data_IF_445103857346
#
_entry.id   IF_445103857346
#
_cell.length_a   1.000
_cell.length_b   1.000
_cell.length_c   1.000
_cell.angle_alpha   90.00
_cell.angle_beta   90.00
_cell.angle_gamma   90.00
#
_symmetry.space_group_name_H-M   'P 1'
#
loop_
_entity.id
_entity.type
_entity.pdbx_description
1 polymer ?
#
# COMPACT_ATOMS: atom_id res chain seq x y z
N UNK A 1 -9.63 3.44 11.08
CA UNK A 1 -8.20 3.34 10.82
C UNK A 1 -7.29 4.31 12.10
N UNK A 2 -8.37 5.37 12.55
CA UNK A 2 -7.68 5.84 13.76
C UNK A 2 -7.70 5.23 14.90
N UNK A 3 -7.98 4.02 15.33
CA UNK A 3 -7.91 3.02 16.09
C UNK A 3 -6.79 2.28 15.94
N UNK A 4 -5.82 2.65 15.15
CA UNK A 4 -5.15 1.89 14.40
C UNK A 4 -3.77 2.46 15.91
N UNK A 5 -3.83 3.78 16.12
CA UNK A 5 -2.93 4.00 17.05
C UNK A 5 -2.60 3.82 18.46
N UNK A 6 -3.98 2.85 18.55
CA UNK A 6 -3.99 2.04 19.92
C UNK A 6 -3.74 0.80 19.99
N UNK A 7 -3.01 0.35 18.64
CA UNK A 7 -2.50 -0.71 19.08
C UNK A 7 -1.41 -0.80 19.54
N UNK A 8 -0.78 -2.07 19.91
CA UNK A 8 0.47 -2.56 20.41
C UNK A 8 1.13 -2.55 19.15
N UNK A 9 2.42 -2.44 19.05
CA UNK A 9 3.26 -2.45 17.72
C UNK A 9 3.47 -3.70 16.84
N UNK A 10 3.21 -4.64 17.87
CA UNK A 10 3.47 -6.31 17.42
C UNK A 10 2.05 -6.68 16.87
N UNK A 11 0.32 -5.35 16.92
CA UNK A 11 -0.55 -5.65 15.86
C UNK A 11 -0.78 -4.64 14.93
N UNK A 12 0.16 -3.45 15.32
CA UNK A 12 0.17 -2.57 13.92
C UNK A 12 0.93 -3.31 12.80
N UNK A 13 2.23 -3.64 13.01
CA UNK A 13 3.03 -4.47 12.09
C UNK A 13 2.03 -5.59 11.17
N UNK A 14 1.45 -6.48 12.21
CA UNK A 14 0.43 -8.01 11.73
C UNK A 14 -0.75 -6.56 10.74
N UNK A 15 -1.65 -5.67 11.10
CA UNK A 15 -2.27 -5.16 10.14
C UNK A 15 -1.39 -4.25 9.07
N UNK A 16 -0.03 -3.86 8.73
CA UNK A 16 0.41 -2.96 8.00
C UNK A 16 0.96 -4.49 7.13
N UNK A 17 1.35 -5.54 7.37
CA UNK A 17 0.81 -6.88 6.61
C UNK A 17 -0.25 -7.15 6.11
N UNK A 18 -1.13 -7.43 6.64
CA UNK A 18 -2.12 -7.84 6.73
C UNK A 18 -2.85 -7.09 4.85
N UNK A 19 -2.58 -5.71 5.37
CA UNK A 19 -3.37 -4.72 4.40
C UNK A 19 -1.97 -4.85 2.73
N UNK A 20 -0.83 -5.17 2.92
CA UNK A 20 0.40 -5.12 1.94
C UNK A 20 0.10 -6.57 1.43
N UNK A 21 -0.35 -7.49 2.46
CA UNK A 21 -1.04 -9.01 1.47
C UNK A 21 -2.22 -9.28 0.59
N UNK A 22 -3.00 -8.07 1.05
CA UNK A 22 -4.43 -7.90 0.58
C UNK A 22 -5.35 -9.01 1.06
N UNK A 23 -5.32 -9.49 2.42
CA UNK A 23 -5.82 -10.35 3.48
C UNK A 23 -7.39 -9.85 3.36
N UNK A 24 -7.80 -10.52 3.72
CA UNK A 24 -9.51 -10.36 4.68
C UNK A 24 -9.30 -10.50 5.84
N UNK A 25 -9.13 -8.70 6.18
CA UNK A 25 -9.08 -8.31 7.35
C UNK A 25 -10.18 -7.09 7.87
N UNK A 26 -10.54 -6.51 9.06
CA UNK A 26 -11.25 -5.47 9.22
C UNK A 26 -10.77 -4.35 8.53
N UNK A 27 -9.18 -3.77 9.18
CA UNK A 27 -8.01 -2.98 8.32
C UNK A 27 -8.19 -3.10 6.98
N UNK A 28 -7.51 -4.35 6.40
CA UNK A 28 -7.20 -4.35 5.32
C UNK A 28 -8.68 -3.85 4.32
N UNK A 29 -9.83 -4.59 4.64
CA UNK A 29 -11.02 -3.73 4.25
C UNK A 29 -11.38 -2.26 4.27
N UNK A 30 -11.08 -2.12 5.30
CA UNK A 30 -11.13 -0.63 5.76
C UNK A 30 -10.64 0.21 5.04
N UNK A 31 -8.87 -0.03 4.71
CA UNK A 31 -8.13 0.63 3.94
C UNK A 31 -8.69 0.81 2.11
N UNK A 32 -8.95 -0.43 2.03
CA UNK A 32 -9.79 -0.90 0.25
C UNK A 32 -10.80 -0.01 0.16
N UNK A 33 -11.91 0.43 1.16
CA UNK A 33 -12.71 1.20 0.99
C UNK A 33 -12.27 2.59 0.67
N UNK A 34 -11.33 3.12 0.92
CA UNK A 34 -10.40 4.60 0.61
C UNK A 34 -10.50 4.71 -0.97
N UNK A 35 -10.62 6.13 -1.15
CA UNK A 35 -9.72 6.70 -2.82
C UNK A 35 -8.36 6.35 -2.56
N UNK A 36 -8.00 6.25 -3.55
CA UNK A 36 -6.78 5.73 -3.97
C UNK A 36 -5.54 6.75 -3.53
N UNK A 37 -5.75 8.41 -3.55
CA UNK A 37 -5.26 9.40 -3.09
C UNK A 37 -5.30 9.14 -1.26
N UNK A 38 -5.89 8.64 -0.97
CA UNK A 38 -6.11 8.74 0.42
C UNK A 38 -5.23 7.52 1.32
N UNK A 39 -4.82 6.13 0.38
CA UNK A 39 -4.49 5.03 0.68
C UNK A 39 -2.62 5.53 0.42
N UNK A 40 -2.37 6.16 -0.18
CA UNK A 40 -1.14 6.78 -0.17
C UNK A 40 -1.06 7.97 0.90
N UNK A 41 -2.15 8.56 1.40
CA UNK A 41 -1.64 9.27 2.49
C UNK A 41 -1.86 8.47 4.21
N UNK A 42 -2.12 7.23 4.12
CA UNK A 42 -2.45 6.50 5.49
C UNK A 42 -0.83 6.53 5.57
N UNK A 43 -0.38 5.90 4.14
CA UNK A 43 1.26 5.19 4.55
C UNK A 43 2.26 6.53 4.72
N UNK A 44 2.04 7.41 4.16
CA UNK A 44 2.48 8.67 4.83
C UNK A 44 2.39 9.01 6.37
N UNK A 45 0.91 8.95 6.95
CA UNK A 45 1.06 9.45 8.49
C UNK A 45 1.18 8.39 8.61
N UNK A 46 1.48 7.13 8.86
CA UNK A 46 2.29 6.19 9.35
C UNK A 46 3.91 6.11 9.53
N UNK A 47 4.13 6.73 8.33
CA UNK A 47 5.48 7.19 8.43
C UNK A 47 6.05 8.05 9.33
N UNK A 48 4.87 9.22 9.51
CA UNK A 48 5.38 10.27 10.16
C UNK A 48 5.33 9.93 11.84
N UNK A 49 4.97 9.04 12.40
CA UNK A 49 4.39 8.62 13.31
C UNK A 49 5.78 7.35 13.61
N UNK A 50 6.46 6.63 13.21
CA UNK A 50 6.90 5.86 13.37
C UNK A 50 8.12 6.06 14.07
N UNK A 51 8.38 4.86 15.31
CA UNK A 51 9.05 5.10 16.23
C UNK A 51 8.58 6.09 18.13
N UNK A 52 7.45 6.33 17.37
CA UNK A 52 6.45 6.80 18.71
C UNK A 52 5.22 6.43 18.89
N UNK A 53 4.50 6.75 17.85
CA UNK A 53 2.37 6.45 17.88
C UNK A 53 2.48 5.15 16.71
N UNK A 54 3.60 4.51 15.91
CA UNK A 54 3.74 3.69 14.99
C UNK A 54 5.00 2.29 15.13
N UNK A 55 4.77 1.23 15.17
CA UNK A 55 5.65 0.36 15.01
C UNK A 55 6.85 1.17 14.31
N UNK A 56 8.03 1.20 14.77
CA UNK A 56 9.14 1.52 13.60
C UNK A 56 9.87 0.51 12.99
N UNK A 57 11.06 0.57 12.54
CA UNK A 57 11.56 -0.70 11.91
C UNK A 57 12.43 -1.14 12.33
N UNK A 58 12.89 -2.43 12.40
CA UNK A 58 13.47 -3.47 13.13
C UNK A 58 15.05 -2.86 13.31
N UNK A 59 16.01 -2.71 14.36
CA UNK A 59 17.24 -1.79 14.47
C UNK A 59 18.21 -3.05 13.84
N UNK A 60 18.76 -2.46 13.01
CA UNK A 60 20.47 -2.90 12.12
C UNK A 60 19.08 -3.81 10.78
N UNK A 61 18.05 -3.83 10.46
CA UNK A 61 17.74 -3.68 9.19
C UNK A 61 18.82 -3.38 8.11
N UNK A 62 18.52 -4.43 7.31
CA UNK A 62 19.56 -3.96 5.71
C UNK A 62 18.93 -4.65 4.37
N UNK A 63 18.55 -3.61 3.75
CA UNK A 63 18.05 -3.72 2.46
C UNK A 63 18.65 -4.74 1.88
N UNK A 64 17.81 -5.33 1.33
CA UNK A 64 18.59 -6.77 0.12
C UNK A 64 18.93 -5.59 -1.25
N UNK A 65 19.41 -6.16 -1.90
CA UNK A 65 19.81 -6.47 -3.44
C UNK A 65 19.09 -5.43 -4.18
N UNK A 66 17.90 -6.28 -4.33
CA UNK A 66 16.44 -5.83 -4.88
C UNK A 66 15.91 -4.86 -4.85
N UNK A 67 15.71 -4.55 -2.94
CA UNK A 67 14.94 -3.66 -2.64
C UNK A 67 16.38 -2.04 -2.86
N UNK A 68 17.43 -2.45 -2.64
CA UNK A 68 17.95 -0.78 -3.17
C UNK A 68 18.12 -0.95 -4.80
N UNK A 69 17.63 -1.97 -5.41
CA UNK A 69 17.57 -1.77 -6.51
C UNK A 69 16.30 -1.23 -7.37
N UNK A 70 15.56 -1.37 -6.56
CA UNK A 70 14.16 -0.87 -6.75
C UNK A 70 13.99 0.84 -6.60
N UNK A 71 14.53 0.84 -5.16
CA UNK A 71 14.73 2.16 -4.96
C UNK A 71 15.02 2.75 -5.39
N UNK A 72 16.63 2.88 -6.33
CA UNK A 72 17.45 3.47 -6.76
C UNK A 72 16.53 3.85 -8.40
N UNK A 73 15.79 2.76 -9.22
CA UNK A 73 14.58 3.46 -9.88
C UNK A 73 14.00 3.92 -9.49
N UNK A 74 13.31 4.38 -8.25
CA UNK A 74 12.29 5.27 -8.12
C UNK A 74 12.64 6.11 -8.41
N UNK A 75 14.03 6.81 -6.79
CA UNK A 75 14.57 7.82 -7.19
C UNK A 75 15.20 8.37 -8.24
N UNK A 76 15.75 8.06 -9.16
CA UNK A 76 15.94 8.32 -10.94
C UNK A 76 14.75 8.32 -11.90
N UNK A 77 13.57 8.60 -11.74
CA UNK A 77 12.64 9.36 -12.04
C UNK A 77 11.83 10.80 -11.57
N UNK A 78 11.42 11.18 -12.62
CA UNK A 78 10.76 12.74 -12.43
C UNK A 78 9.61 12.75 -10.88
N UNK A 79 9.59 13.96 -10.51
CA UNK A 79 8.85 13.56 -9.38
C UNK A 79 7.38 13.12 -9.64
N UNK A 80 6.45 13.50 -10.44
CA UNK A 80 5.14 13.14 -11.01
C UNK A 80 5.35 11.47 -11.46
N UNK A 81 6.29 11.36 -11.78
CA UNK A 81 6.42 9.53 -11.98
C UNK A 81 6.41 8.34 -10.81
N UNK A 82 7.43 9.46 -9.62
CA UNK A 82 7.86 8.67 -8.38
C UNK A 82 5.92 8.72 -7.27
N UNK A 83 5.38 9.60 -7.83
CA UNK A 83 4.20 9.53 -7.28
C UNK A 83 2.76 8.86 -7.50
N UNK A 84 3.32 9.00 -9.04
CA UNK A 84 2.30 7.58 -9.40
C UNK A 84 2.66 6.35 -9.49
N UNK A 85 3.95 5.74 -9.30
CA UNK A 85 4.18 4.58 -8.94
C UNK A 85 4.37 4.47 -7.24
N UNK A 86 4.46 5.73 -6.55
CA UNK A 86 4.16 5.25 -5.33
C UNK A 86 2.53 5.02 -4.85
N UNK A 87 1.74 6.08 -5.95
CA UNK A 87 0.40 5.39 -5.57
C UNK A 87 -0.81 4.42 -6.14
N UNK A 88 -0.08 4.00 -7.07
CA UNK A 88 -0.34 2.85 -8.35
C UNK A 88 0.23 1.23 -6.68
N UNK A 89 1.44 1.66 -6.25
CA UNK A 89 1.40 0.44 -4.98
C UNK A 89 0.78 0.97 -4.00
N UNK A 90 0.27 1.47 -3.09
CA UNK A 90 -0.86 2.22 -2.19
C UNK A 90 -1.80 1.32 -3.11
N UNK A 91 -2.35 1.72 -3.85
CA UNK A 91 -3.65 1.39 -4.44
C UNK A 91 -3.77 -0.21 -5.01
N UNK A 92 -2.83 -1.18 -5.01
CA UNK A 92 -2.77 -2.69 -4.83
C UNK A 92 -2.93 -3.48 -4.08
N UNK A 93 -2.61 -2.41 -2.76
CA UNK A 93 -2.61 -3.37 -1.53
C UNK A 93 -4.53 -2.92 -0.82
N UNK A 94 -4.46 -3.80 0.30
CA UNK A 94 -6.00 -4.18 1.31
C UNK A 94 -7.07 -5.42 0.42
N UNK A 95 -8.15 -4.98 0.88
CA UNK A 95 -9.12 -5.86 0.44
C UNK A 95 -10.50 -5.12 -0.07
N UNK A 96 -11.03 -5.36 -1.10
CA UNK A 96 -11.96 -4.46 -1.20
C UNK A 96 -12.65 -5.85 -2.59
N UNK A 97 -14.13 -6.34 -2.24
CA UNK A 97 -14.91 -6.64 -3.01
C UNK A 97 -15.25 -6.68 -4.53
N UNK A 98 -14.80 -5.18 -4.30
CA UNK A 98 -15.09 -4.84 -5.88
C UNK A 98 -13.96 -4.88 -6.96
N UNK A 99 -14.62 -6.18 -8.05
CA UNK A 99 -13.79 -6.43 -9.13
C UNK A 99 -12.56 -5.26 -9.45
N UNK A 100 -11.85 -5.36 -9.82
CA UNK A 100 -11.14 -3.98 -10.76
C UNK A 100 -12.33 -4.05 -11.89
N UNK A 101 -12.43 -2.55 -12.44
CA UNK A 101 -13.19 -3.01 -13.76
C UNK A 101 -12.42 -3.47 -14.80
N UNK A 102 -12.39 -4.42 -15.53
CA UNK A 102 -12.28 -5.23 -16.43
C UNK A 102 -11.47 -3.85 -17.30
N UNK A 103 -10.05 -4.10 -18.04
CA UNK A 103 -9.66 -3.49 -18.78
C UNK A 103 -10.18 -3.16 -20.31
N UNK A 104 -10.02 -1.99 -20.95
CA UNK A 104 -10.38 -2.21 -22.38
C UNK A 104 -9.74 -3.36 -22.99
N UNK A 105 -8.89 -3.66 -22.63
CA UNK A 105 -8.21 -5.18 -23.67
C UNK A 105 -8.72 -6.14 -23.17
N UNK A 106 -9.91 -6.77 -22.25
CA UNK A 106 -10.55 -7.51 -21.92
C UNK A 106 -12.05 -7.26 -22.18
N UNK A 107 -12.52 -6.27 -22.32
CA UNK A 107 -13.53 -5.61 -23.23
C UNK A 107 -13.80 -5.72 -24.64
N UNK A 108 -12.68 -6.18 -25.23
CA UNK A 108 -12.48 -5.96 -26.94
C UNK A 108 -12.59 -7.64 -27.26
N UNK A 109 -13.27 -8.47 -26.61
CA UNK A 109 -13.41 -9.61 -27.21
C UNK A 109 -14.67 -10.24 -27.27
N UNK A 110 -15.54 -9.07 -27.08
CA UNK A 110 -16.72 -9.30 -28.21
C UNK A 110 -16.70 -10.19 -29.37
N UNK A 111 -16.57 -11.50 -29.58
CA UNK A 111 -17.13 -11.39 -31.24
C UNK A 111 -18.27 -11.08 -31.70
N UNK A 112 -18.36 -10.27 -33.21
CA UNK A 112 -18.72 -10.06 -33.61
C UNK A 112 -19.50 -11.32 -33.89
N UNK A 113 -20.80 -11.51 -33.96
CA UNK A 113 -21.64 -12.28 -34.15
C UNK A 113 -21.75 -11.35 -36.02
#
# INVERSE_FOLDING_TARGET
MGDFYQLSHEEQLAVMRQIVNGEDSEYSRAYGALKENNQLMVWFAWAQGMGDTVVDMPQGYKATQPIKDALSQIEGLDFDEQISVLRTVASNMGYTDIQPISSQAEMGKTASL
#
